data_IF_239973598978
#
_entry.id   IF_239973598978
#
_cell.length_a   1.000
_cell.length_b   1.000
_cell.length_c   1.000
_cell.angle_alpha   90.00
_cell.angle_beta   90.00
_cell.angle_gamma   90.00
#
_symmetry.space_group_name_H-M   'P 1'
#
loop_
_entity.id
_entity.type
_entity.pdbx_description
1 polymer ?
#
# COMPACT_ATOMS: atom_id res chain seq x y z
N UNK A 1 -9.38 24.76 -8.83
CA UNK A 1 -8.25 23.81 -7.86
C UNK A 1 -7.04 23.35 -8.72
N UNK A 2 -5.29 23.59 -8.45
CA UNK A 2 -4.58 23.04 -8.73
C UNK A 2 -4.37 21.87 -9.04
N UNK A 3 -3.73 21.53 -10.75
CA UNK A 3 -3.45 20.01 -10.66
C UNK A 3 -3.01 19.00 -9.68
N UNK A 4 -2.03 19.79 -9.05
CA UNK A 4 -1.04 19.37 -7.87
C UNK A 4 -2.19 18.82 -6.99
N UNK A 5 -2.85 19.66 -6.58
CA UNK A 5 -4.28 19.54 -5.43
C UNK A 5 -4.81 18.19 -5.73
N UNK A 6 -4.85 18.43 -6.84
CA UNK A 6 -6.00 16.88 -7.63
C UNK A 6 -5.57 15.70 -7.35
N UNK A 7 -3.98 15.78 -7.92
CA UNK A 7 -3.13 14.41 -8.18
C UNK A 7 -2.98 14.34 -6.40
N UNK A 8 -2.88 15.17 -5.37
CA UNK A 8 -2.45 14.62 -3.95
C UNK A 8 -3.67 14.43 -3.26
N UNK A 9 -5.09 14.59 -3.76
CA UNK A 9 -5.96 14.22 -3.20
C UNK A 9 -6.58 12.74 -3.93
N UNK A 10 -6.40 12.35 -5.19
CA UNK A 10 -6.63 11.25 -5.58
C UNK A 10 -5.84 10.18 -5.10
N UNK A 11 -4.32 10.22 -4.61
CA UNK A 11 -3.11 9.52 -3.93
C UNK A 11 -3.42 9.21 -2.82
N UNK A 12 -4.44 10.39 -1.74
CA UNK A 12 -4.53 10.18 -0.30
C UNK A 12 -5.88 9.31 -0.14
N UNK A 13 -6.61 9.13 -1.26
CA UNK A 13 -8.01 8.45 -1.13
C UNK A 13 -7.37 7.00 -1.77
N UNK A 14 -6.71 6.88 -2.37
CA UNK A 14 -6.32 5.47 -2.86
C UNK A 14 -5.15 5.01 -1.73
N UNK A 15 -3.96 5.58 -1.39
CA UNK A 15 -3.08 5.40 -0.32
C UNK A 15 -4.27 4.72 0.98
N UNK A 16 -5.49 5.60 1.03
CA UNK A 16 -6.63 5.45 2.23
C UNK A 16 -7.24 3.71 2.17
N UNK A 17 -7.38 3.22 0.77
CA UNK A 17 -7.87 2.43 0.57
C UNK A 17 -6.84 0.85 0.70
N UNK A 18 -6.19 1.35 0.33
CA UNK A 18 -4.21 0.66 0.51
C UNK A 18 -4.18 0.37 1.87
N UNK A 19 -4.11 1.56 2.60
CA UNK A 19 -3.94 1.64 4.01
C UNK A 19 -4.99 0.42 4.64
N UNK A 20 -6.08 0.54 4.53
CA UNK A 20 -7.04 0.02 5.30
C UNK A 20 -6.87 -1.67 4.67
N UNK A 21 -6.33 -2.01 3.88
CA UNK A 21 -5.84 -3.00 3.33
C UNK A 21 -4.71 -3.90 4.12
N UNK A 22 -3.91 -3.17 4.37
CA UNK A 22 -2.56 -3.28 5.02
C UNK A 22 -2.76 -3.16 6.34
N UNK A 23 -3.72 -2.45 6.95
CA UNK A 23 -3.81 -2.40 8.74
C UNK A 23 -4.91 -3.23 9.09
N UNK A 24 -5.46 -3.84 8.09
CA UNK A 24 -6.43 -5.03 8.19
C UNK A 24 -5.58 -6.40 8.05
N UNK A 25 -4.65 -6.10 7.02
CA UNK A 25 -3.39 -7.61 6.89
C UNK A 25 -3.32 -7.59 8.55
N UNK A 26 -2.35 -6.53 8.97
CA UNK A 26 -1.60 -6.63 9.95
C UNK A 26 -2.66 -6.91 11.49
N UNK A 27 -3.78 -6.70 11.62
CA UNK A 27 -4.76 -6.93 12.78
C UNK A 27 -4.86 -8.56 12.36
N UNK A 28 -4.49 -9.69 11.30
CA UNK A 28 -5.19 -10.69 11.72
C UNK A 28 -3.24 -11.42 11.86
N UNK A 29 -3.38 -12.46 12.63
CA UNK A 29 -2.59 -13.08 13.20
C UNK A 29 -2.16 -14.25 11.87
N UNK A 30 -1.05 -14.63 12.18
CA UNK A 30 -0.05 -15.78 11.35
C UNK A 30 -0.76 -16.77 11.07
N UNK A 31 -1.50 -17.11 9.99
CA UNK A 31 -2.55 -18.49 9.85
C UNK A 31 -1.55 -19.57 10.30
N UNK A 32 -1.93 -20.33 11.56
CA UNK A 32 -1.14 -21.14 12.17
C UNK A 32 -1.46 -22.72 11.39
N UNK A 33 -2.09 -22.85 10.23
CA UNK A 33 -2.05 -24.07 9.43
C UNK A 33 -0.61 -23.77 8.47
N UNK A 34 0.09 -22.74 8.18
CA UNK A 34 1.51 -21.98 7.95
C UNK A 34 2.51 -23.09 7.97
N UNK A 35 3.34 -23.72 7.97
CA UNK A 35 4.37 -23.88 7.92
C UNK A 35 5.57 -23.36 8.57
N UNK A 36 6.43 -23.71 9.53
CA UNK A 36 7.29 -22.40 9.89
C UNK A 36 8.04 -21.76 9.10
N UNK A 37 7.76 -21.66 7.63
CA UNK A 37 8.52 -20.58 6.74
C UNK A 37 7.42 -19.50 6.30
N UNK A 38 6.55 -20.61 5.82
CA UNK A 38 4.92 -19.78 5.40
C UNK A 38 4.63 -18.42 6.60
N UNK A 39 4.60 -19.22 7.77
CA UNK A 39 4.52 -18.02 8.92
C UNK A 39 5.35 -17.14 8.95
N UNK A 40 6.66 -17.23 9.09
CA UNK A 40 7.33 -15.82 8.60
C UNK A 40 7.59 -15.21 7.31
N UNK A 41 7.07 -15.69 6.00
CA UNK A 41 7.06 -15.21 4.79
C UNK A 41 5.69 -14.23 5.36
N UNK A 42 4.74 -14.81 5.59
CA UNK A 42 3.75 -13.54 5.98
C UNK A 42 3.99 -12.61 6.80
N UNK A 43 4.71 -12.80 7.61
CA UNK A 43 5.04 -11.68 8.69
C UNK A 43 5.92 -10.21 8.37
N UNK A 44 6.86 -11.28 7.19
CA UNK A 44 7.69 -10.71 6.32
C UNK A 44 6.72 -9.37 5.81
N UNK A 45 5.62 -10.03 4.80
CA UNK A 45 4.81 -9.47 3.74
C UNK A 45 4.25 -8.46 4.66
N UNK A 46 3.74 -8.56 5.58
CA UNK A 46 2.81 -7.81 6.27
C UNK A 46 3.84 -6.17 7.01
N UNK A 47 4.38 -6.60 7.04
CA UNK A 47 5.59 -5.41 7.53
C UNK A 47 5.86 -4.79 6.13
N UNK A 48 6.61 -5.37 4.61
CA UNK A 48 7.03 -4.58 4.05
C UNK A 48 5.72 -3.76 3.09
N UNK A 49 4.42 -4.55 3.55
CA UNK A 49 2.96 -3.22 2.90
C UNK A 49 2.93 -2.64 3.87
N UNK A 50 3.30 -2.54 5.07
CA UNK A 50 3.71 -1.09 6.47
C UNK A 50 4.36 -0.37 5.92
N UNK A 51 5.67 -0.61 5.62
CA UNK A 51 6.31 -0.01 4.77
C UNK A 51 6.36 0.88 4.21
N UNK A 52 5.46 0.17 2.83
CA UNK A 52 5.66 0.93 1.24
C UNK A 52 4.19 1.38 1.60
N UNK A 53 3.12 2.05 2.55
CA UNK A 53 1.85 2.77 3.03
C UNK A 53 3.03 3.94 3.16
N UNK A 54 4.11 3.95 4.47
CA UNK A 54 4.80 5.23 5.25
C UNK A 54 5.26 5.69 3.47
N UNK A 55 6.18 5.13 2.70
CA UNK A 55 6.23 5.62 1.65
C UNK A 55 5.82 6.25 0.42
N UNK A 56 4.56 5.47 0.27
CA UNK A 56 3.46 6.58 -0.29
C UNK A 56 2.87 7.48 0.55
N UNK A 57 3.16 7.68 1.50
CA UNK A 57 2.28 8.18 2.79
C UNK A 57 3.08 10.11 1.90
N UNK A 58 4.50 9.44 2.90
CA UNK A 58 6.03 10.36 1.97
C UNK A 58 6.32 11.29 0.75
N UNK A 59 5.99 9.96 0.12
CA UNK A 59 6.29 10.66 -1.68
C UNK A 59 4.47 11.45 -1.90
N UNK A 60 3.51 11.35 -1.37
CA UNK A 60 2.67 12.19 -1.98
C UNK A 60 2.45 13.45 -1.09
N UNK A 61 3.17 13.69 0.39
CA UNK A 61 3.71 14.92 1.16
C UNK A 61 4.49 15.85 0.45
N UNK A 62 5.50 15.46 -0.40
CA UNK A 62 6.22 16.15 -1.28
C UNK A 62 5.77 17.10 -2.01
N UNK A 63 6.14 18.66 -2.04
CA UNK A 63 5.39 19.62 -2.65
C UNK A 63 5.33 19.19 -4.16
N UNK A 64 6.84 18.21 -4.98
CA UNK A 64 7.11 17.81 -6.36
C UNK A 64 5.51 17.20 -7.33
N UNK A 65 5.48 17.63 -8.02
CA UNK A 65 4.45 17.31 -8.94
C UNK A 65 4.69 15.24 -9.48
N UNK A 66 5.97 15.69 -9.86
CA UNK A 66 7.07 13.95 -9.91
C UNK A 66 6.66 12.73 -8.90
N UNK A 67 7.02 13.38 -7.99
CA UNK A 67 6.70 12.91 -6.80
C UNK A 67 5.38 12.10 -6.19
N UNK A 68 4.14 13.04 -6.40
CA UNK A 68 2.92 12.79 -6.73
C UNK A 68 2.82 11.48 -7.79
N UNK A 69 3.08 12.10 -8.94
CA UNK A 69 3.00 11.03 -10.26
C UNK A 69 3.40 9.64 -10.14
N UNK A 70 4.90 9.67 -9.46
CA UNK A 70 5.17 8.43 -9.18
C UNK A 70 4.20 7.89 -7.77
N UNK A 71 4.04 8.10 -6.67
CA UNK A 71 3.12 8.14 -5.35
C UNK A 71 2.16 6.97 -6.48
N UNK A 72 1.49 7.75 -7.26
CA UNK A 72 0.25 6.98 -7.80
C UNK A 72 0.27 6.28 -8.90
N UNK A 73 1.25 5.87 -9.39
CA UNK A 73 1.87 4.55 -9.96
C UNK A 73 2.15 3.96 -9.11
N UNK A 74 2.71 4.02 -8.39
CA UNK A 74 2.85 2.39 -7.17
C UNK A 74 1.96 2.39 -6.56
N UNK A 75 0.37 3.43 -6.16
CA UNK A 75 -0.26 3.02 -5.20
C UNK A 75 -1.46 2.27 -6.19
N UNK A 76 -1.40 2.49 -7.20
CA UNK A 76 -2.50 1.88 -8.44
C UNK A 76 -1.82 0.14 -8.75
N UNK A 77 -0.41 0.36 -8.95
CA UNK A 77 0.32 -1.31 -9.00
C UNK A 77 -0.29 -2.18 -7.79
N UNK A 78 0.40 -1.54 -6.75
CA UNK A 78 0.36 -2.53 -5.22
C UNK A 78 -1.16 -2.95 -4.90
N UNK A 79 -2.33 -1.92 -5.36
CA UNK A 79 -3.70 -2.17 -5.20
C UNK A 79 -4.17 -3.51 -6.55
N UNK A 80 -3.99 -2.97 -8.00
CA UNK A 80 -3.58 -4.86 -8.98
C UNK A 80 -3.15 -5.91 -8.39
N UNK A 81 -2.10 -5.35 -7.71
CA UNK A 81 -1.48 -6.93 -7.16
C UNK A 81 -1.99 -7.29 -6.30
N UNK A 82 -2.47 -6.40 -4.95
CA UNK A 82 -3.54 -7.08 -3.95
C UNK A 82 -4.93 -7.85 -4.95
N UNK A 83 -5.14 -6.97 -5.79
CA UNK A 83 -6.77 -7.65 -6.38
C UNK A 83 -6.19 -8.92 -7.31
N UNK A 84 -4.64 -9.30 -7.58
CA UNK A 84 -4.11 -10.37 -8.48
C UNK A 84 -4.64 -11.61 -7.64
N UNK A 85 -3.93 -11.22 -6.31
CA UNK A 85 -3.78 -12.34 -5.59
C UNK A 85 -4.70 -12.26 -4.50
N UNK A 86 -5.98 -11.92 -4.73
CA UNK A 86 -7.49 -11.73 -4.09
C UNK A 86 -7.80 -13.08 -5.20
N UNK A 87 -7.60 -13.12 -6.54
CA UNK A 87 -8.61 -13.26 -7.40
C UNK A 87 -8.00 -14.72 -8.08
N UNK A 88 -6.92 -15.27 -7.64
CA UNK A 88 -6.17 -16.14 -8.14
C UNK A 88 -5.07 -16.45 -7.02
#
# INVERSE_FOLDING_TARGET
MSTIKILSGINWLLIGVYGAFTIWALLQNANPANDAGGGEQETALKGIGFFLLLVLAGLNWQPYTWAKIVALLLVVSLLLIIRYIITH
#
